data_IF_958868630786
#
_entry.id   IF_958868630786
#
_cell.length_a   1.000
_cell.length_b   1.000
_cell.length_c   1.000
_cell.angle_alpha   90.00
_cell.angle_beta   90.00
_cell.angle_gamma   90.00
#
_symmetry.space_group_name_H-M   'P 1'
#
loop_
_entity.id
_entity.type
_entity.pdbx_description
1 polymer ?
#
# COMPACT_ATOMS: atom_id res chain seq x y z
N UNK A 1 7.03 20.75 4.77
CA UNK A 1 6.52 20.28 3.42
C UNK A 1 4.52 20.00 3.21
N UNK A 2 4.00 21.08 2.72
CA UNK A 2 2.44 20.53 2.58
C UNK A 2 2.16 19.32 2.30
N UNK A 3 1.47 18.15 2.41
CA UNK A 3 1.05 16.97 1.27
C UNK A 3 0.09 17.27 0.40
N UNK A 4 0.31 17.09 -0.92
CA UNK A 4 -0.46 17.37 -1.87
C UNK A 4 -2.21 16.93 -1.67
N UNK A 5 -3.30 17.42 -2.22
CA UNK A 5 -4.58 16.86 -1.43
C UNK A 5 -4.84 15.25 -2.44
N UNK A 6 -5.74 14.81 -1.88
CA UNK A 6 -5.66 13.24 -2.09
C UNK A 6 -7.00 12.71 -3.32
N UNK A 7 -7.38 14.69 -4.09
CA UNK A 7 -7.88 14.62 -4.70
C UNK A 7 -7.40 14.52 -6.22
N UNK A 8 -6.01 14.91 -6.06
CA UNK A 8 -5.04 15.00 -7.31
C UNK A 8 -4.77 14.05 -7.66
N UNK A 9 -4.33 12.84 -6.65
CA UNK A 9 -3.85 11.24 -6.30
C UNK A 9 -4.80 10.72 -7.40
N UNK A 10 -6.35 10.93 -7.07
CA UNK A 10 -7.19 10.17 -7.27
C UNK A 10 -7.97 10.67 -8.85
N UNK A 11 -7.54 11.23 -8.99
CA UNK A 11 -7.47 11.97 -10.65
C UNK A 11 -6.80 11.22 -11.29
N UNK A 12 -6.13 10.42 -10.91
CA UNK A 12 -5.44 9.55 -12.16
C UNK A 12 -5.75 8.35 -12.29
N UNK A 13 -7.26 7.93 -11.64
CA UNK A 13 -7.83 6.69 -11.73
C UNK A 13 -9.27 6.96 -11.93
N UNK A 14 -9.98 7.93 -11.44
CA UNK A 14 -11.38 8.04 -11.73
C UNK A 14 -11.68 9.39 -12.59
N UNK A 15 -13.04 9.61 -12.83
CA UNK A 15 -13.22 11.16 -13.05
C UNK A 15 -14.26 11.74 -11.70
N UNK A 16 -14.97 11.18 -11.27
CA UNK A 16 -15.86 11.59 -10.14
C UNK A 16 -15.39 11.07 -9.09
N UNK A 17 -13.84 11.84 -8.68
CA UNK A 17 -13.16 11.86 -7.21
C UNK A 17 -14.29 12.15 -6.18
N UNK A 18 -15.21 12.98 -6.14
CA UNK A 18 -16.07 13.43 -5.11
C UNK A 18 -16.87 12.05 -4.68
N UNK A 19 -17.43 11.12 -5.61
CA UNK A 19 -18.44 10.30 -5.92
C UNK A 19 -17.65 9.20 -5.02
N UNK A 20 -16.22 9.11 -5.82
CA UNK A 20 -14.76 7.97 -4.80
C UNK A 20 -14.78 7.87 -3.89
N UNK A 21 -14.68 8.98 -3.77
CA UNK A 21 -13.90 9.43 -1.83
C UNK A 21 -15.23 9.67 -1.02
N UNK A 22 -16.73 9.55 -1.11
CA UNK A 22 -17.74 9.24 -0.49
C UNK A 22 -18.16 7.55 -0.77
N UNK A 23 -17.39 7.00 -1.29
CA UNK A 23 -17.45 5.49 -1.29
C UNK A 23 -16.48 5.25 -0.01
N UNK A 24 -15.17 5.21 -0.49
CA UNK A 24 -14.25 5.48 0.35
C UNK A 24 -14.73 5.74 2.19
N UNK A 25 -15.51 6.52 2.38
CA UNK A 25 -15.75 7.28 3.55
C UNK A 25 -16.71 5.99 3.96
N UNK A 26 -17.75 5.43 3.09
CA UNK A 26 -18.83 5.12 3.56
C UNK A 26 -18.90 3.57 3.82
N UNK A 27 -17.71 3.12 2.88
CA UNK A 27 -17.30 1.76 3.49
C UNK A 27 -15.74 1.51 3.59
N UNK A 28 -15.99 2.69 4.65
CA UNK A 28 -14.81 2.47 4.92
C UNK A 28 -12.41 2.16 3.95
N UNK A 29 -13.08 2.43 3.29
CA UNK A 29 -12.27 1.58 2.27
C UNK A 29 -10.89 2.28 2.19
N UNK A 30 -9.54 2.07 2.23
CA UNK A 30 -8.26 2.37 2.27
C UNK A 30 -7.56 2.35 0.86
N UNK A 31 -6.73 2.90 0.84
CA UNK A 31 -5.62 3.14 -0.62
C UNK A 31 -4.19 2.92 -0.20
N UNK A 32 -3.55 1.90 -0.53
CA UNK A 32 -1.99 1.51 -0.04
C UNK A 32 -1.22 1.68 -1.61
N UNK A 33 0.02 1.02 -1.06
CA UNK A 33 1.33 0.60 -2.28
C UNK A 33 1.29 1.41 -2.88
N UNK A 34 1.36 1.45 -4.11
CA UNK A 34 2.47 2.22 -4.67
C UNK A 34 1.70 3.86 -5.07
N UNK A 35 0.40 3.44 -5.26
CA UNK A 35 -0.10 5.20 -4.81
C UNK A 35 -0.28 5.90 -3.98
N UNK A 36 -0.33 4.85 -2.41
CA UNK A 36 -0.26 6.13 -1.08
C UNK A 36 1.54 6.65 -1.13
N UNK A 37 2.09 5.52 -1.40
CA UNK A 37 3.67 6.15 -1.61
C UNK A 37 4.00 7.75 -2.34
N UNK A 38 3.12 7.15 -3.44
CA UNK A 38 3.69 8.31 -4.62
C UNK A 38 2.73 9.74 -4.07
N UNK A 39 1.71 9.82 -3.15
CA UNK A 39 0.91 10.60 -2.61
C UNK A 39 1.96 10.94 -1.40
N UNK A 40 2.71 10.40 -0.21
CA UNK A 40 3.63 11.05 0.43
C UNK A 40 4.67 11.94 0.21
N UNK A 41 5.27 11.00 -0.89
CA UNK A 41 6.60 11.73 -1.90
C UNK A 41 6.21 12.87 -2.32
N UNK A 42 5.07 13.34 -2.51
CA UNK A 42 4.85 14.83 -2.91
C UNK A 42 4.80 14.37 -4.33
N UNK A 43 4.42 13.06 -5.02
CA UNK A 43 3.99 13.58 -6.57
C UNK A 43 5.42 13.20 -6.91
N UNK A 44 6.74 13.06 -6.61
CA UNK A 44 7.91 13.05 -7.15
C UNK A 44 7.80 12.39 -8.10
N UNK A 45 9.37 11.90 -9.47
CA UNK A 45 9.96 11.38 -10.17
C UNK A 45 9.11 10.33 -10.70
N UNK A 46 8.26 9.36 -10.84
CA UNK A 46 7.56 8.54 -11.49
C UNK A 46 5.44 8.55 -10.91
N UNK A 47 5.05 8.33 -12.11
CA UNK A 47 3.43 8.05 -11.33
C UNK A 47 2.91 6.59 -11.17
N UNK A 48 1.76 6.07 -10.49
CA UNK A 48 1.39 4.92 -9.82
C UNK A 48 1.06 4.59 -11.55
N UNK A 49 1.14 2.86 -11.32
CA UNK A 49 0.30 2.34 -12.60
C UNK A 49 -0.91 1.88 -12.31
N UNK A 50 -1.29 1.46 -11.06
CA UNK A 50 -2.50 0.99 -10.38
C UNK A 50 -2.64 1.63 -9.01
N UNK A 51 -4.22 1.79 -8.80
CA UNK A 51 -4.85 2.34 -7.20
C UNK A 51 -4.78 0.58 -6.42
N UNK A 52 -4.42 0.79 -5.53
CA UNK A 52 -4.23 -0.58 -4.56
C UNK A 52 -5.43 -0.45 -3.72
N UNK A 53 -6.93 -0.68 -3.39
CA UNK A 53 -7.91 -0.38 -3.01
C UNK A 53 -8.10 -1.36 -2.17
N UNK A 54 -8.31 -1.57 -0.34
CA UNK A 54 -8.52 -2.67 0.33
C UNK A 54 -9.80 -2.16 1.29
N UNK A 55 -10.37 -3.01 1.46
CA UNK A 55 -12.12 -3.24 1.87
C UNK A 55 -12.71 -4.14 2.80
N UNK A 56 -13.13 -3.73 3.73
CA UNK A 56 -13.60 -5.16 4.10
C UNK A 56 -14.65 -6.00 3.96
N UNK A 57 -14.64 -7.42 4.21
CA UNK A 57 -15.31 -8.56 3.78
C UNK A 57 -16.72 -8.09 3.21
N UNK A 58 -17.45 -7.70 4.28
CA UNK A 58 -19.20 -7.54 3.74
C UNK A 58 -19.33 -6.14 3.04
N UNK A 59 -18.39 -5.46 2.08
CA UNK A 59 -18.65 -4.53 1.54
C UNK A 59 -18.24 -4.37 0.50
N UNK A 60 -17.58 -5.64 -0.14
CA UNK A 60 -16.46 -5.75 -1.39
C UNK A 60 -18.08 -5.98 -2.40
N UNK A 61 -18.43 -6.49 -2.64
CA UNK A 61 -19.40 -6.67 -3.10
C UNK A 61 -19.79 -5.41 -4.61
N UNK A 62 -20.76 -4.73 -2.91
CA UNK A 62 -21.33 -3.16 -2.64
C UNK A 62 -20.53 -2.60 -3.71
N UNK A 63 -19.03 -2.21 -3.59
CA UNK A 63 -18.21 -1.38 -3.80
C UNK A 63 -17.81 -1.92 -4.84
N UNK A 64 -17.65 -2.78 -5.14
CA UNK A 64 -17.02 -3.26 -7.11
C UNK A 64 -18.41 -3.29 -8.17
N UNK A 65 -19.41 -2.88 -7.70
CA UNK A 65 -20.59 -2.91 -8.53
C UNK A 65 -20.75 -1.36 -8.38
N UNK A 66 -20.59 -0.69 -7.44
CA UNK A 66 -20.78 1.08 -7.41
C UNK A 66 -19.52 1.26 -8.07
N UNK A 67 -18.32 0.94 -8.11
CA UNK A 67 -17.56 1.52 -9.18
C UNK A 67 -17.53 0.98 -11.00
N UNK A 68 -17.97 -0.47 -10.94
CA UNK A 68 -18.39 -0.47 -11.81
C UNK A 68 -19.93 0.35 -12.73
N UNK A 69 -20.90 0.72 -11.42
CA UNK A 69 -21.89 1.55 -12.59
C UNK A 69 -21.46 2.96 -12.30
N UNK A 70 -20.33 3.96 -12.02
CA UNK A 70 -20.03 5.18 -12.04
C UNK A 70 -19.21 5.54 -12.24
N UNK A 71 -17.92 4.42 -12.67
CA UNK A 71 -16.50 5.07 -12.62
C UNK A 71 -16.56 4.86 -14.55
N UNK A 72 -17.32 4.09 -14.92
CA UNK A 72 -17.09 3.95 -16.44
C UNK A 72 -16.03 2.32 -16.26
N UNK A 73 -16.52 1.67 -15.73
CA UNK A 73 -15.81 0.83 -15.24
C UNK A 73 -15.89 -0.79 -15.97
N UNK A 74 -15.04 -1.34 -16.41
CA UNK A 74 -15.10 -3.09 -16.81
C UNK A 74 -14.57 -3.18 -15.94
N UNK A 75 -15.29 -4.61 -15.12
CA UNK A 75 -14.20 -5.44 -15.07
C UNK A 75 -13.33 -6.71 -15.70
N UNK A 76 -12.16 -6.77 -14.86
CA UNK A 76 -10.99 -7.54 -16.11
C UNK A 76 -11.19 -9.02 -16.02
N UNK A 77 -10.52 -9.20 -14.17
CA UNK A 77 -10.83 -10.68 -13.64
C UNK A 77 -10.93 -10.58 -12.21
N UNK A 78 -11.52 -11.46 -11.75
CA UNK A 78 -11.47 -11.56 -10.07
C UNK A 78 -11.05 -13.02 -9.71
N UNK A 79 -9.25 -12.62 -9.05
CA UNK A 79 -8.39 -13.87 -8.37
C UNK A 79 -9.05 -14.13 -6.89
N UNK A 80 -9.44 -15.53 -6.17
CA UNK A 80 -9.41 -15.55 -5.07
C UNK A 80 -9.13 -16.71 -4.42
N UNK A 81 -9.05 -17.14 -3.44
CA UNK A 81 -8.05 -18.07 -2.96
C UNK A 81 -8.98 -19.43 -3.55
N UNK A 82 -8.38 -20.47 -4.26
CA UNK A 82 -8.18 -21.28 -4.69
C UNK A 82 -7.75 -22.17 -3.24
N UNK A 83 -8.60 -23.10 -2.89
CA UNK A 83 -8.30 -23.96 -1.70
C UNK A 83 -6.76 -24.97 -1.70
N UNK A 84 -6.45 -24.75 -3.29
CA UNK A 84 -5.06 -25.78 -3.32
C UNK A 84 -3.46 -24.98 -2.58
N UNK A 85 -2.65 -26.09 -2.73
CA UNK A 85 -1.27 -25.13 -2.12
C UNK A 85 -0.96 -24.27 -3.01
N UNK A 86 -1.01 -23.89 -4.24
CA UNK A 86 -0.45 -22.96 -4.57
C UNK A 86 -1.44 -22.00 -4.80
N UNK A 87 -1.34 -20.60 -3.72
CA UNK A 87 -1.69 -19.31 -3.67
C UNK A 87 -1.05 -18.30 -4.58
N UNK A 88 -1.67 -18.52 -5.66
CA UNK A 88 -1.39 -17.74 -6.98
C UNK A 88 -1.04 -16.40 -7.39
N UNK A 89 -1.39 -15.57 -6.24
CA UNK A 89 -1.19 -14.00 -5.98
C UNK A 89 0.68 -13.72 -5.99
N UNK A 90 1.09 -12.81 -6.60
CA UNK A 90 2.59 -12.76 -6.53
C UNK A 90 2.93 -12.78 -5.32
N UNK A 91 2.33 -12.51 -3.88
CA UNK A 91 2.86 -12.50 -2.78
C UNK A 91 1.96 -13.52 -1.50
N UNK A 92 1.42 -14.25 -2.36
CA UNK A 92 0.12 -15.41 -1.93
C UNK A 92 -1.14 -14.17 -1.29
N UNK A 93 -1.97 -14.84 -1.11
CA UNK A 93 -3.11 -14.01 -0.82
C UNK A 93 -3.21 -14.11 0.98
N UNK A 94 -1.76 -13.38 1.23
CA UNK A 94 -1.79 -13.13 2.54
C UNK A 94 -2.13 -11.52 3.20
N UNK A 95 -3.17 -11.44 4.49
CA UNK A 95 -3.53 -11.01 4.57
C UNK A 95 -5.29 -10.65 3.55
N UNK A 96 -5.57 -11.24 2.31
CA UNK A 96 -7.25 -10.98 1.73
C UNK A 96 -7.20 -12.15 1.03
N UNK A 97 -8.84 -12.04 0.85
CA UNK A 97 -9.33 -13.40 0.30
C UNK A 97 -9.49 -13.26 -1.36
N UNK A 98 -10.13 -12.55 -1.92
CA UNK A 98 -10.21 -11.83 -3.18
C UNK A 98 -9.51 -10.39 -3.86
N UNK A 99 -9.40 -10.60 -5.07
CA UNK A 99 -8.47 -9.46 -5.47
C UNK A 99 -9.52 -9.54 -7.29
N UNK A 100 -9.88 -8.17 -7.05
CA UNK A 100 -10.65 -8.24 -8.01
C UNK A 100 -9.81 -6.64 -8.66
N UNK A 101 -9.41 -6.79 -10.52
CA UNK A 101 -9.08 -6.06 -11.22
C UNK A 101 -10.28 -5.07 -11.87
N UNK A 102 -9.75 -3.63 -11.83
CA UNK A 102 -11.04 -2.92 -12.93
C UNK A 102 -9.89 -2.40 -13.57
N UNK A 103 -10.47 -1.93 -14.91
CA UNK A 103 -10.28 -1.12 -16.00
C UNK A 103 -10.87 0.11 -15.94
N UNK A 104 -10.14 0.99 -15.97
CA UNK A 104 -10.99 2.44 -15.81
C UNK A 104 -10.57 3.24 -17.00
N UNK A 105 -11.22 4.39 -17.73
CA UNK A 105 -10.33 5.00 -18.91
C UNK A 105 -9.32 5.67 -18.34
N UNK A 106 -8.60 6.03 -16.80
CA UNK A 106 -7.79 7.06 -16.23
C UNK A 106 -6.89 5.69 -16.11
N UNK A 107 -7.07 4.46 -15.77
CA UNK A 107 -6.14 3.89 -15.19
C UNK A 107 -6.74 2.18 -14.65
N UNK A 108 -6.00 2.10 -13.49
CA UNK A 108 -6.37 0.44 -13.06
C UNK A 108 -6.46 0.74 -11.56
N UNK A 109 -7.91 0.20 -11.43
CA UNK A 109 -8.32 -0.06 -9.62
C UNK A 109 -8.00 -1.51 -9.64
N UNK A 110 -7.16 -1.94 -8.39
CA UNK A 110 -7.19 -3.42 -8.08
C UNK A 110 -7.69 -3.35 -6.21
N UNK A 111 -8.87 -3.95 -6.56
CA UNK A 111 -9.96 -4.07 -5.12
C UNK A 111 -9.44 -5.39 -4.16
N UNK A 112 -8.99 -5.03 -3.18
CA UNK A 112 -8.79 -6.43 -2.28
C UNK A 112 -9.77 -6.68 -1.24
N UNK A 113 -10.16 -7.37 -1.22
CA UNK A 113 -10.93 -8.00 0.17
C UNK A 113 -10.42 -8.28 0.86
N UNK A 114 -10.11 -7.99 2.21
CA UNK A 114 -9.57 -8.30 3.37
C UNK A 114 -10.18 -9.33 4.47
N UNK A 115 -9.30 -10.41 4.68
CA UNK A 115 -9.01 -11.70 5.32
C UNK A 115 -9.80 -11.17 6.97
N UNK A 116 -9.68 -9.90 7.43
CA UNK A 116 -10.04 -9.78 8.34
C UNK A 116 -11.49 -8.72 8.48
N UNK A 117 -12.12 -8.68 9.18
CA UNK A 117 -12.61 -6.93 9.79
C UNK A 117 -11.86 -6.24 9.80
N UNK A 118 -10.69 -5.43 8.80
CA UNK A 118 -9.72 -4.72 8.97
C UNK A 118 -9.26 -3.83 7.47
N UNK A 119 -9.60 -3.15 7.01
CA UNK A 119 -9.24 -2.61 5.64
C UNK A 119 -7.91 -2.09 5.70
N UNK A 120 -6.79 -2.19 6.69
CA UNK A 120 -5.51 -2.51 6.90
C UNK A 120 -4.70 -3.32 7.02
N UNK A 121 -5.66 -4.36 7.43
CA UNK A 121 -4.87 -5.87 8.10
C UNK A 121 -3.82 -6.38 6.67
N UNK A 122 -4.61 -6.50 5.32
CA UNK A 122 -3.63 -6.79 4.26
C UNK A 122 -2.52 -6.61 4.07
N UNK A 123 -2.39 -4.84 4.23
CA UNK A 123 -0.98 -3.87 4.18
C UNK A 123 0.10 -4.34 5.06
N UNK A 124 -0.49 -4.84 6.50
CA UNK A 124 0.97 -5.44 7.11
C UNK A 124 1.63 -6.68 6.41
N UNK A 125 1.00 -7.14 5.54
CA UNK A 125 1.64 -8.48 4.52
C UNK A 125 2.16 -8.06 3.27
N UNK A 126 2.48 -6.73 3.29
CA UNK A 126 3.51 -6.25 1.96
C UNK A 126 4.60 -6.43 2.28
N UNK A 127 5.38 -7.07 1.01
CA UNK A 127 6.93 -7.38 0.75
C UNK A 127 8.20 -6.40 1.43
N UNK A 128 7.37 -5.36 1.67
CA UNK A 128 8.19 -4.07 2.11
C UNK A 128 7.61 -3.18 3.06
N UNK A 129 8.30 -2.50 3.94
CA UNK A 129 8.07 -1.62 4.34
C UNK A 129 7.76 -0.05 3.67
N UNK A 130 8.04 0.01 2.84
CA UNK A 130 8.27 0.99 2.19
C UNK A 130 6.71 1.78 1.77
N UNK A 131 6.01 0.49 1.38
CA UNK A 131 4.52 0.47 0.68
C UNK A 131 3.39 0.01 1.96
N UNK A 132 3.84 -0.13 3.11
CA UNK A 132 3.09 -0.17 3.77
C UNK A 132 2.57 0.96 4.26
N UNK A 133 2.41 1.57 4.09
CA UNK A 133 1.44 3.17 4.30
C UNK A 133 -0.03 3.49 3.26
N UNK A 134 -0.63 4.21 3.75
CA UNK A 134 -2.44 4.39 3.44
C UNK A 134 -2.33 5.78 3.42
N UNK A 135 -4.16 5.33 2.71
CA UNK A 135 -4.53 7.18 3.27
C UNK A 135 -5.98 6.71 2.88
N UNK A 136 -6.98 7.06 3.92
CA UNK A 136 -8.66 6.70 3.69
C UNK A 136 -9.26 7.63 3.24
N UNK A 137 -10.50 8.25 3.25
CA UNK A 137 -11.48 9.18 2.66
C UNK A 137 -10.53 10.30 2.88
N UNK A 138 -10.24 10.84 4.49
CA UNK A 138 -10.01 11.54 4.99
C UNK A 138 -8.90 11.82 6.08
N UNK A 139 -8.09 10.99 6.42
CA UNK A 139 -7.10 10.77 6.73
C UNK A 139 -6.00 9.59 6.12
N UNK A 140 -4.85 9.87 6.60
CA UNK A 140 -3.87 9.19 6.07
C UNK A 140 -2.37 8.76 7.16
N UNK A 141 -2.10 7.61 6.94
CA UNK A 141 -0.86 7.01 7.54
C UNK A 141 0.49 6.11 7.26
N UNK A 142 1.77 6.15 7.95
CA UNK A 142 2.33 6.04 7.44
C UNK A 142 3.23 5.30 8.32
N UNK A 143 3.62 3.35 8.23
CA UNK A 143 4.22 2.84 9.45
C UNK A 143 5.26 3.13 10.11
N UNK A 144 5.94 3.69 8.77
CA UNK A 144 7.47 3.55 8.91
C UNK A 144 8.14 5.19 8.64
N UNK A 145 7.83 5.98 8.89
CA UNK A 145 7.76 7.50 8.95
C UNK A 145 9.35 7.66 8.42
N UNK A 146 9.92 7.26 9.41
CA UNK A 146 11.25 7.59 9.12
C UNK A 146 12.19 6.86 8.05
N UNK A 147 11.69 5.47 7.19
CA UNK A 147 12.72 4.81 6.57
C UNK A 147 11.85 5.67 5.23
N UNK A 148 10.29 5.89 5.53
CA UNK A 148 9.52 6.40 4.17
C UNK A 148 9.56 7.69 3.64
N UNK A 149 9.94 8.04 4.42
CA UNK A 149 10.61 10.03 3.97
C UNK A 149 12.09 10.01 3.99
N UNK A 150 12.51 9.26 4.05
CA UNK A 150 14.04 9.02 3.97
C UNK A 150 13.79 8.16 2.29
N UNK A 151 12.84 7.53 1.76
CA UNK A 151 12.90 6.77 0.50
C UNK A 151 13.53 5.65 0.60
N UNK A 152 13.37 4.89 1.93
CA UNK A 152 14.17 3.80 2.22
C UNK A 152 13.16 3.00 2.92
N UNK A 153 13.42 1.68 2.47
CA UNK A 153 12.34 0.68 2.65
C UNK A 153 13.06 -0.74 3.19
N UNK A 154 12.63 -1.40 4.32
CA UNK A 154 12.79 -2.45 4.93
C UNK A 154 11.90 -3.86 3.77
N UNK A 155 12.72 -5.00 3.64
CA UNK A 155 12.29 -6.21 3.01
C UNK A 155 12.47 -7.59 3.90
N UNK A 156 11.52 -8.14 3.51
CA UNK A 156 11.95 -9.95 3.77
C UNK A 156 12.40 -10.33 3.21
N UNK A 157 13.77 -10.99 3.34
CA UNK A 157 14.44 -12.01 2.70
C UNK A 157 14.38 -13.27 2.31
N UNK A 158 13.15 -13.89 2.81
CA UNK A 158 12.57 -15.23 2.79
C UNK A 158 11.98 -15.76 1.99
N UNK A 159 12.42 -16.14 0.70
CA UNK A 159 11.87 -16.65 -0.71
C UNK A 159 11.24 -14.99 -1.35
N UNK A 160 12.39 -14.57 -2.27
CA UNK A 160 12.25 -13.82 -3.05
C UNK A 160 11.68 -14.59 -4.32
N UNK A 161 10.09 -14.52 -4.53
CA UNK A 161 10.09 -15.05 -6.11
C UNK A 161 10.24 -13.89 -6.51
N UNK A 162 10.20 -14.17 -8.38
CA UNK A 162 10.71 -13.49 -9.55
C UNK A 162 10.17 -11.87 -9.35
N UNK A 163 8.73 -11.96 -8.91
CA UNK A 163 7.63 -11.00 -9.30
C UNK A 163 7.93 -10.17 -7.65
N UNK A 164 8.91 -10.44 -6.64
CA UNK A 164 9.31 -9.65 -5.31
C UNK A 164 10.56 -9.27 -6.24
N UNK A 165 11.52 -9.89 -6.66
CA UNK A 165 12.63 -9.36 -7.57
C UNK A 165 12.48 -7.97 -8.87
N UNK A 166 11.43 -8.36 -9.49
CA UNK A 166 10.85 -7.45 -10.16
C UNK A 166 10.31 -6.21 -9.42
N UNK A 167 9.41 -6.46 -8.61
CA UNK A 167 8.97 -5.64 -7.40
C UNK A 167 10.29 -4.36 -6.74
N UNK A 168 11.27 -5.12 -6.53
CA UNK A 168 12.38 -4.58 -5.65
C UNK A 168 12.97 -3.54 -6.78
N UNK A 169 13.37 -4.03 -8.39
CA UNK A 169 13.98 -3.26 -9.30
C UNK A 169 13.14 -1.99 -9.72
N UNK A 170 11.46 -2.32 -9.60
CA UNK A 170 11.20 -0.71 -9.93
C UNK A 170 11.19 0.18 -9.04
N UNK A 171 11.82 -0.74 -7.84
CA UNK A 171 11.45 0.92 -6.83
C UNK A 171 13.09 1.26 -6.57
N UNK A 172 14.25 0.39 -6.63
CA UNK A 172 15.12 0.88 -6.79
C UNK A 172 15.51 1.75 -8.13
N UNK A 173 14.71 1.68 -8.88
CA UNK A 173 14.74 2.52 -10.40
C UNK A 173 14.16 3.83 -10.41
N UNK A 174 13.39 3.38 -9.40
CA UNK A 174 12.73 5.03 -8.69
C UNK A 174 13.30 6.09 -7.98
N UNK A 175 14.78 5.36 -7.59
CA UNK A 175 15.27 5.84 -6.71
C UNK A 175 15.85 6.00 -5.07
N UNK A 176 14.55 4.65 -4.76
CA UNK A 176 14.75 4.25 -3.33
C UNK A 176 15.45 3.12 -2.91
N UNK A 177 15.97 3.54 -2.00
CA UNK A 177 16.91 2.10 -0.91
C UNK A 177 16.60 1.51 -0.36
N UNK A 178 16.51 -0.29 -0.87
CA UNK A 178 15.93 -1.60 -0.03
C UNK A 178 16.88 -2.04 1.16
N UNK A 179 16.53 -2.41 2.10
CA UNK A 179 17.52 -3.28 3.00
C UNK A 179 16.90 -3.85 3.77
N UNK A 180 17.69 -5.22 3.71
CA UNK A 180 17.15 -6.17 4.92
C UNK A 180 17.16 -5.68 6.65
N UNK A 181 17.93 -4.25 6.79
CA UNK A 181 18.30 -4.44 8.42
C UNK A 181 18.20 -2.73 8.27
N UNK A 182 17.37 -2.33 9.02
CA UNK A 182 18.30 -0.83 9.45
C UNK A 182 19.14 -0.23 9.49
N UNK A 183 20.11 -1.35 9.78
CA UNK A 183 21.68 -1.41 10.60
C UNK A 183 22.57 -0.75 8.93
N UNK A 184 22.00 -1.11 7.72
CA UNK A 184 22.77 -0.99 6.52
C UNK A 184 22.41 0.80 6.40
N UNK A 185 21.97 1.50 6.91
CA UNK A 185 22.17 3.25 7.22
C UNK A 185 22.51 3.54 8.21
N UNK A 186 23.76 4.06 7.94
CA UNK A 186 24.85 4.31 9.17
C UNK A 186 24.19 5.70 9.92
N UNK A 187 23.41 6.48 8.87
CA UNK A 187 22.79 7.72 9.09
C UNK A 187 21.80 7.76 9.96
N UNK A 188 20.70 6.48 10.19
CA UNK A 188 19.72 5.76 11.37
C UNK A 188 20.08 5.93 12.72
N UNK A 189 19.64 7.29 13.02
CA UNK A 189 20.14 7.01 14.81
C UNK A 189 18.86 5.97 15.09
N UNK A 190 19.66 4.57 15.71
CA UNK A 190 18.52 3.89 16.10
C UNK A 190 19.04 4.00 17.72
N UNK A 191 18.05 5.29 18.36
CA UNK A 191 18.15 5.25 19.77
C UNK A 191 16.66 4.32 20.35
N UNK A 192 17.37 3.42 20.81
CA UNK A 192 16.51 2.09 21.53
C UNK A 192 16.64 2.75 22.98
N UNK A 193 15.35 3.07 23.87
CA UNK A 193 15.70 2.57 25.43
C UNK A 193 16.09 0.98 25.76
N UNK A 194 16.98 1.27 26.67
CA UNK A 194 17.38 -0.07 27.39
C UNK A 194 16.07 -1.18 27.36
N UNK A 195 16.24 -2.20 27.13
CA UNK A 195 14.88 -3.05 26.99
C UNK A 195 13.81 -3.08 25.92
N UNK A 196 14.24 -2.11 25.19
CA UNK A 196 13.24 -2.26 23.78
C UNK A 196 14.07 -3.48 22.92
N UNK A 197 12.74 -4.36 22.47
CA UNK A 197 12.87 -5.55 21.63
C UNK A 197 13.81 -5.03 20.46
N UNK A 198 14.27 -3.84 19.93
CA UNK A 198 14.73 -3.19 18.48
C UNK A 198 16.19 -4.41 18.37
N UNK A 199 16.47 -5.44 19.05
CA UNK A 199 17.53 -6.08 19.05
C UNK A 199 17.23 -7.25 18.31
N UNK A 200 15.93 -7.42 18.55
CA UNK A 200 15.19 -9.09 17.92
C UNK A 200 13.89 -8.48 16.57
N UNK A 201 13.63 -7.60 17.28
CA UNK A 201 12.60 -7.55 16.55
C UNK A 201 12.23 -5.80 15.90
N UNK A 202 11.86 -5.24 14.27
CA UNK A 202 11.55 -4.29 13.76
C UNK A 202 10.89 -3.18 15.07
N UNK A 203 11.68 -2.17 15.67
CA UNK A 203 10.66 -1.23 16.32
C UNK A 203 9.94 -0.11 15.56
N UNK A 204 8.54 -0.24 15.47
CA UNK A 204 7.95 0.56 14.81
C UNK A 204 8.05 2.58 15.35
N UNK A 205 8.50 2.42 16.43
CA UNK A 205 8.57 3.62 16.75
C UNK A 205 10.15 4.29 16.98
N UNK A 206 11.01 3.54 15.77
CA UNK A 206 12.54 4.52 15.59
C UNK A 206 12.17 5.73 14.83
N UNK A 207 11.61 6.68 15.55
CA UNK A 207 11.52 8.16 15.61
C UNK A 207 12.35 8.66 16.91
N UNK A 208 14.06 8.65 16.65
CA UNK A 208 14.20 10.29 16.97
C UNK A 208 13.44 11.16 16.44
N UNK A 209 12.73 12.21 17.04
CA UNK A 209 11.94 13.12 16.88
C UNK A 209 12.90 14.02 16.10
N UNK A 210 13.35 14.90 15.03
CA UNK A 210 14.07 16.14 14.32
C UNK A 210 14.40 16.95 16.06
N UNK A 211 15.19 16.90 16.19
CA UNK A 211 15.42 17.95 17.57
C UNK A 211 15.49 19.17 16.38
N UNK A 212 14.94 20.05 16.48
CA UNK A 212 14.50 21.29 16.05
C UNK A 212 16.18 22.30 15.74
#
# INVERSE_FOLDING_TARGET
>A
MALPNIYFVLLLFVADVADFRSIMRWFECVISGSTALFFLQCMRRWQPRDLDMYILKQHFLAVIRHIIRFHDTRLEYILGRSGGPYDTGPYGFKGFLRLTRLQTPYGVIKVMESARNCALYPISWFWTTLVMNYFDADSWGVAYPVLTLRSRGLYYGHDIKEKTAQAQEKYITQGYELGESARQWADLELSCEPGCMCEEYLCLSQVSMLQS
#
